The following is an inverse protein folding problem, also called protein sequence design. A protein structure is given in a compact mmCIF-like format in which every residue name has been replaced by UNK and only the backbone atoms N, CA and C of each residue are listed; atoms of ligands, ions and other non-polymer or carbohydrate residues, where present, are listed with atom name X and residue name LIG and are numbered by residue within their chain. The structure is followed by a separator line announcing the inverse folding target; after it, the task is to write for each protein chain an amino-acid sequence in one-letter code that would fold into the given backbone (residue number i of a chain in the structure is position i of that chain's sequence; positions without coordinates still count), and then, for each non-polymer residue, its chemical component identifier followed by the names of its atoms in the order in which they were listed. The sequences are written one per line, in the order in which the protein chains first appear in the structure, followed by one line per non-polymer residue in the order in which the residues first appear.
data_IF_319642545508
#
_entry.id   IF_319642545508
#
_cell.length_a   1.000
_cell.length_b   1.000
_cell.length_c   1.000
_cell.angle_alpha   90.00
_cell.angle_beta   90.00
_cell.angle_gamma   90.00
#
_symmetry.space_group_name_H-M   'P 1'
#
loop_
_entity.id
_entity.type
_entity.pdbx_description
1 polymer ?
#
# COMPACT_ATOMS: atom_id res chain seq x y z
N UNK A 1 -1.16 10.28 -9.33
CA UNK A 1 -2.08 8.53 -9.67
C UNK A 1 -2.84 8.86 -11.05
N UNK A 2 -2.57 8.36 -12.10
CA UNK A 2 -3.14 8.20 -13.48
C UNK A 2 -4.56 7.30 -13.28
N UNK A 3 -5.53 8.46 -13.53
CA UNK A 3 -7.32 7.96 -13.53
C UNK A 3 -7.18 6.58 -14.51
N UNK A 4 -7.38 5.57 -14.23
CA UNK A 4 -7.55 4.43 -15.32
C UNK A 4 -8.43 4.67 -16.09
N UNK A 5 -8.05 4.15 -17.60
CA UNK A 5 -8.81 4.54 -19.05
C UNK A 5 -9.63 3.27 -18.72
N UNK A 6 -10.77 3.04 -19.20
CA UNK A 6 -11.45 1.82 -19.06
C UNK A 6 -13.17 1.96 -18.88
N UNK A 7 -13.57 0.83 -19.19
CA UNK A 7 -15.50 1.00 -19.68
C UNK A 7 -15.96 1.35 -18.09
N UNK A 8 -17.01 2.68 -18.35
CA UNK A 8 -17.70 3.19 -17.14
C UNK A 8 -18.79 1.58 -17.01
N UNK A 9 -18.71 1.43 -15.81
CA UNK A 9 -19.36 0.33 -14.81
C UNK A 9 -20.81 0.62 -15.38
N UNK A 10 -21.64 2.09 -14.80
CA UNK A 10 -22.94 2.59 -15.48
C UNK A 10 -23.71 2.71 -16.72
N UNK A 11 -22.76 3.53 -17.13
CA UNK A 11 -23.22 3.64 -18.89
C UNK A 11 -22.06 2.75 -19.89
N UNK A 12 -21.22 2.08 -20.06
CA UNK A 12 -20.73 1.21 -20.67
C UNK A 12 -19.88 1.99 -21.09
N UNK A 13 -19.43 3.43 -21.16
CA UNK A 13 -18.60 4.36 -22.52
C UNK A 13 -17.17 3.74 -21.82
N UNK A 14 -16.29 4.40 -22.81
CA UNK A 14 -14.66 4.02 -22.54
C UNK A 14 -14.70 5.45 -22.50
N UNK A 15 -13.98 5.53 -20.99
CA UNK A 15 -13.55 7.02 -20.62
C UNK A 15 -12.89 6.95 -19.64
N UNK A 16 -11.77 8.05 -18.93
CA UNK A 16 -11.38 7.89 -17.44
C UNK A 16 -12.25 7.60 -16.35
N UNK A 17 -11.85 6.61 -15.75
CA UNK A 17 -12.35 6.02 -14.26
C UNK A 17 -12.57 6.81 -13.38
N UNK A 18 -13.24 7.15 -12.30
CA UNK A 18 -12.70 6.97 -10.86
C UNK A 18 -12.34 5.31 -10.32
N UNK A 19 -12.10 5.33 -8.73
CA UNK A 19 -12.06 4.40 -8.04
C UNK A 19 -12.96 3.68 -8.24
N UNK A 20 -14.07 3.93 -8.66
CA UNK A 20 -15.33 3.15 -8.13
C UNK A 20 -15.59 2.51 -9.74
N UNK A 21 -14.65 2.73 -10.87
CA UNK A 21 -15.17 2.75 -11.92
C UNK A 21 -16.13 3.07 -13.09
N UNK A 22 -16.55 3.98 -12.29
CA UNK A 22 -17.43 4.99 -12.97
C UNK A 22 -16.55 6.44 -13.85
N UNK A 23 -17.46 6.73 -15.14
CA UNK A 23 -16.67 7.99 -15.44
C UNK A 23 -17.49 9.39 -15.09
N UNK A 24 -16.58 10.51 -15.12
CA UNK A 24 -17.24 11.61 -14.50
C UNK A 24 -18.58 12.26 -14.79
N UNK A 25 -19.55 11.69 -15.92
CA UNK A 25 -20.59 11.86 -15.66
C UNK A 25 -21.50 11.12 -15.06
N UNK A 26 -21.16 9.88 -14.98
CA UNK A 26 -21.79 9.04 -14.07
C UNK A 26 -21.77 9.11 -12.43
N UNK A 27 -21.06 9.49 -12.24
CA UNK A 27 -20.42 9.60 -10.85
C UNK A 27 -21.16 10.78 -10.16
N UNK A 28 -21.81 11.54 -10.86
CA UNK A 28 -22.60 12.46 -10.31
C UNK A 28 -24.20 12.45 -9.79
N UNK A 29 -24.12 11.09 -11.36
CA UNK A 29 -25.86 10.56 -10.78
C UNK A 29 -26.33 9.60 -9.42
N UNK A 30 -27.43 9.82 -9.43
CA UNK A 30 -27.85 9.14 -7.96
C UNK A 30 -27.72 7.38 -7.98
N UNK A 31 -28.23 7.04 -9.31
CA UNK A 31 -27.91 5.88 -9.63
C UNK A 31 -26.21 4.82 -9.74
N UNK A 32 -25.61 6.30 -9.17
CA UNK A 32 -24.02 6.12 -8.54
C UNK A 32 -23.86 5.44 -7.32
N UNK A 33 -24.72 6.33 -6.47
CA UNK A 33 -24.89 5.77 -4.86
C UNK A 33 -24.30 4.64 -4.36
N UNK A 34 -25.37 3.88 -4.96
CA UNK A 34 -25.26 2.62 -4.60
C UNK A 34 -23.54 1.46 -5.04
N UNK A 35 -23.03 2.19 -5.89
CA UNK A 35 -21.77 1.77 -6.42
C UNK A 35 -20.83 2.42 -5.64
N UNK A 36 -21.13 2.98 -5.21
CA UNK A 36 -20.35 4.37 -4.59
C UNK A 36 -20.40 3.85 -2.84
N UNK A 37 -21.18 3.05 -2.62
CA UNK A 37 -21.81 2.33 -1.26
C UNK A 37 -21.03 1.22 -0.89
N UNK A 38 -21.08 0.06 -2.11
CA UNK A 38 -20.49 -1.24 -2.34
C UNK A 38 -18.44 -1.07 -2.01
N UNK A 39 -18.72 0.28 -2.83
CA UNK A 39 -16.92 0.09 -3.01
C UNK A 39 -16.39 0.68 -1.69
N UNK A 40 -16.95 2.01 -1.32
CA UNK A 40 -16.79 2.36 0.46
C UNK A 40 -16.68 1.37 1.54
N UNK A 41 -17.86 0.61 1.68
CA UNK A 41 -18.12 -0.78 2.36
C UNK A 41 -16.79 -1.72 2.24
N UNK A 42 -16.38 -2.75 1.03
CA UNK A 42 -15.47 -2.76 0.75
C UNK A 42 -13.94 -2.20 1.07
N UNK A 43 -13.76 -1.04 1.12
CA UNK A 43 -12.82 -0.30 1.73
C UNK A 43 -12.84 0.01 2.92
N UNK A 44 -13.88 -0.04 3.73
CA UNK A 44 -14.08 0.06 5.39
C UNK A 44 -13.51 -1.41 5.78
N UNK A 45 -14.00 -2.28 4.89
CA UNK A 45 -13.32 -3.53 5.81
C UNK A 45 -11.95 -4.15 5.41
N UNK A 46 -11.77 -4.09 3.91
CA UNK A 46 -10.06 -4.23 4.17
C UNK A 46 -9.45 -3.16 5.16
N UNK A 47 -9.85 -1.38 5.46
CA UNK A 47 -9.22 -0.89 6.19
C UNK A 47 -9.37 -1.72 7.73
N UNK A 48 -10.44 -2.49 8.16
CA UNK A 48 -10.14 -2.63 9.64
C UNK A 48 -9.05 -3.95 9.60
N UNK A 49 -9.71 -4.63 8.21
CA UNK A 49 -8.62 -6.47 8.38
C UNK A 49 -7.15 -6.10 8.24
N UNK A 50 -6.77 -4.85 7.44
CA UNK A 50 -5.51 -4.26 7.69
C UNK A 50 -5.20 -3.97 9.21
N UNK A 51 -5.78 -3.00 9.91
CA UNK A 51 -5.53 -2.56 11.19
C UNK A 51 -5.47 -4.18 12.08
N UNK A 52 -5.90 -5.14 12.15
CA UNK A 52 -6.15 -6.20 12.56
C UNK A 52 -4.98 -6.75 12.68
N UNK A 53 -4.38 -7.14 11.66
CA UNK A 53 -3.06 -7.64 11.16
C UNK A 53 -1.97 -6.53 11.82
N UNK A 54 -1.73 -5.12 12.11
CA UNK A 54 -1.12 -4.42 12.04
C UNK A 54 -1.17 -4.48 14.15
N UNK A 55 -2.47 -4.86 14.33
CA UNK A 55 -1.95 -4.77 15.45
C UNK A 55 -1.70 -6.29 16.44
N UNK A 56 -2.09 -7.07 15.43
CA UNK A 56 -1.75 -8.76 15.77
C UNK A 56 -0.20 -8.67 15.73
N UNK A 57 0.44 -8.55 14.61
CA UNK A 57 2.09 -8.14 14.22
C UNK A 57 2.91 -7.06 15.65
N UNK A 58 2.13 -5.92 16.45
CA UNK A 58 2.48 -5.54 17.55
C UNK A 58 2.67 -6.43 18.96
N UNK A 59 1.74 -6.78 18.85
CA UNK A 59 1.51 -7.95 20.29
C UNK A 59 2.35 -8.93 19.60
N UNK A 60 2.81 -9.95 18.73
CA UNK A 60 4.15 -10.49 19.10
C UNK A 60 5.37 -10.06 18.91
N UNK A 61 5.18 -8.92 18.08
CA UNK A 61 6.73 -8.21 18.38
C UNK A 61 6.77 -7.68 19.90
N UNK A 62 5.63 -7.85 20.60
CA UNK A 62 5.81 -7.06 22.10
C UNK A 62 6.30 -8.36 23.04
N UNK A 63 5.77 -9.43 22.45
CA UNK A 63 6.01 -10.83 23.25
C UNK A 63 7.04 -11.25 22.76
N UNK A 64 7.85 -11.29 21.98
CA UNK A 64 9.41 -11.51 21.63
C UNK A 64 9.94 -10.44 21.50
N UNK A 65 10.89 -10.15 22.83
CA UNK A 65 11.93 -9.43 23.35
C UNK A 65 13.04 -10.50 23.29
N UNK A 66 13.88 -10.64 22.59
CA UNK A 66 15.38 -11.16 22.36
C UNK A 66 15.22 -12.33 21.44
N UNK A 67 15.44 -12.68 20.64
CA UNK A 67 16.81 -13.39 20.49
C UNK A 67 16.96 -13.35 18.86
N UNK A 68 17.57 -12.06 18.30
CA UNK A 68 18.10 -11.50 17.66
C UNK A 68 19.40 -10.52 18.08
N UNK A 69 20.17 -11.36 19.54
CA UNK A 69 21.59 -10.52 19.11
C UNK A 69 22.24 -12.01 19.14
N UNK A 70 22.64 -12.27 18.14
CA UNK A 70 24.10 -13.07 17.52
C UNK A 70 24.43 -13.14 15.89
N UNK A 71 25.23 -12.03 15.89
CA UNK A 71 25.41 -11.61 14.45
C UNK A 71 25.51 -10.93 13.51
N UNK A 72 25.85 -9.93 13.54
CA UNK A 72 26.99 -9.70 12.06
C UNK A 72 27.47 -8.35 12.65
N UNK A 73 28.58 -8.23 13.03
CA UNK A 73 29.71 -7.17 13.45
C UNK A 73 30.56 -7.02 11.98
N UNK A 74 30.15 -6.59 11.31
CA UNK A 74 30.48 -6.15 10.01
C UNK A 74 30.82 -4.51 9.34
N UNK A 75 32.18 -4.25 9.79
CA UNK A 75 32.99 -3.16 9.38
C UNK A 75 34.61 -3.12 9.98
N UNK A 76 35.36 -3.05 8.74
CA UNK A 76 35.42 -2.34 7.76
C UNK A 76 37.44 -2.36 7.31
N UNK A 77 38.18 -3.22 6.57
CA UNK A 77 39.00 -3.11 6.20
C UNK A 77 39.21 -2.11 5.17
N UNK A 78 39.63 -0.74 5.12
CA UNK A 78 39.77 0.47 4.61
C UNK A 78 41.13 1.37 4.92
N UNK A 79 42.03 1.44 4.54
CA UNK A 79 43.04 2.30 4.10
C UNK A 79 43.60 2.91 5.18
N UNK A 80 45.24 3.27 5.19
CA UNK A 80 45.71 4.34 4.17
C UNK A 80 47.36 4.47 4.68
N UNK A 81 48.02 3.67 3.05
CA UNK A 81 49.19 4.43 2.16
C UNK A 81 50.39 4.86 3.19
N UNK A 82 51.29 4.38 2.74
CA UNK A 82 52.72 5.39 2.52
C UNK A 82 54.10 4.67 1.78
N UNK A 83 54.12 4.92 0.78
CA UNK A 83 54.87 5.05 0.24
C UNK A 83 56.55 4.59 0.06
N UNK A 84 56.37 3.79 -1.02
CA UNK A 84 57.91 3.14 -1.26
C UNK A 84 59.39 3.56 -1.67
N UNK A 85 60.39 3.94 -1.71
CA UNK A 85 61.53 3.76 -2.40
C UNK A 85 62.59 3.85 -1.59
N UNK A 86 63.84 2.75 -2.23
CA UNK A 86 65.12 2.74 -2.91
C UNK A 86 65.59 1.88 -1.49
#
# INVERSE_FOLDING_TARGET
MLKPHGTCKLCKSSAFLNFAGLCKRCNKKEESVEIKGKVAETQKKALEARKEMEEQQKVELEETPALEETSDEADDKKKEDEKGSK
#
